data_IF_900265024295
#
_entry.id   IF_900265024295
#
_cell.length_a   1.000
_cell.length_b   1.000
_cell.length_c   1.000
_cell.angle_alpha   90.00
_cell.angle_beta   90.00
_cell.angle_gamma   90.00
#
_symmetry.space_group_name_H-M   'P 1'
#
loop_
_entity.id
_entity.type
_entity.pdbx_description
1 polymer ?
#
# COMPACT_ATOMS: atom_id res chain seq x y z
N UNK A 1 14.63 13.58 -2.96
CA UNK A 1 13.97 13.13 -1.97
C UNK A 1 13.67 11.60 -1.47
N UNK A 2 13.55 11.18 -0.64
CA UNK A 2 12.74 9.21 -0.39
C UNK A 2 11.76 9.49 0.01
N UNK A 3 10.77 9.36 -1.01
CA UNK A 3 9.23 8.73 -0.54
C UNK A 3 9.56 7.56 -0.15
N UNK A 4 9.05 7.53 1.03
CA UNK A 4 9.13 6.76 1.93
C UNK A 4 7.74 5.94 1.54
N UNK A 5 7.31 4.83 1.51
CA UNK A 5 6.17 3.96 1.50
C UNK A 5 5.61 3.59 2.35
N UNK A 6 3.89 3.23 2.58
CA UNK A 6 3.37 2.61 3.74
C UNK A 6 4.28 1.08 4.23
N UNK A 7 4.46 0.43 3.45
CA UNK A 7 5.04 -0.89 3.44
C UNK A 7 6.17 -0.94 4.12
N UNK A 8 7.31 0.29 3.49
CA UNK A 8 8.44 0.20 4.70
C UNK A 8 8.69 0.95 6.05
N UNK A 9 7.27 1.70 6.28
CA UNK A 9 6.84 2.11 7.24
C UNK A 9 6.84 1.43 8.55
N UNK A 10 5.34 0.38 7.96
CA UNK A 10 5.10 -0.75 9.23
C UNK A 10 6.18 -1.55 9.00
N UNK A 11 6.95 -2.08 8.10
CA UNK A 11 7.87 -3.06 8.53
C UNK A 11 9.37 -2.23 9.55
N UNK A 12 9.56 -0.94 9.27
CA UNK A 12 10.49 -0.55 9.92
C UNK A 12 9.53 -0.18 11.48
N UNK A 13 8.80 -0.06 11.66
CA UNK A 13 7.70 0.27 12.91
C UNK A 13 7.81 -1.59 13.46
N UNK A 14 7.31 -2.36 13.25
CA UNK A 14 7.50 -3.55 13.65
C UNK A 14 8.78 -4.14 13.88
N UNK A 15 9.84 -3.52 13.61
CA UNK A 15 11.08 -4.05 13.49
C UNK A 15 11.58 -5.73 12.53
N UNK A 16 10.52 -5.43 11.74
CA UNK A 16 10.61 -6.63 10.91
C UNK A 16 11.90 -6.74 9.55
N UNK A 17 12.40 -7.73 9.23
CA UNK A 17 13.71 -7.54 8.57
C UNK A 17 13.08 -7.74 6.98
N UNK A 18 13.63 -7.61 5.38
CA UNK A 18 12.96 -7.56 4.82
C UNK A 18 12.85 -9.34 4.02
N UNK A 19 13.86 -9.87 4.52
CA UNK A 19 14.09 -11.23 4.77
C UNK A 19 12.55 -11.69 4.85
N UNK A 20 12.37 -11.79 6.01
CA UNK A 20 11.28 -12.39 7.04
C UNK A 20 9.92 -12.03 5.71
N UNK A 21 10.11 -10.73 5.65
CA UNK A 21 8.54 -10.36 4.85
C UNK A 21 8.45 -10.96 3.68
N UNK A 22 9.59 -10.83 2.51
CA UNK A 22 9.85 -11.44 1.45
C UNK A 22 9.50 -12.83 1.51
N UNK A 23 10.20 -13.94 2.97
CA UNK A 23 9.88 -14.98 3.01
C UNK A 23 8.55 -15.40 3.00
N UNK A 24 7.52 -14.42 4.16
CA UNK A 24 6.42 -14.93 4.02
C UNK A 24 5.59 -14.46 3.00
N UNK A 25 5.96 -13.54 2.38
CA UNK A 25 5.18 -13.16 0.82
C UNK A 25 5.52 -14.40 -0.41
N UNK A 26 6.58 -15.63 0.01
CA UNK A 26 6.80 -16.25 -1.07
C UNK A 26 7.61 -15.82 -2.06
N UNK A 27 8.17 -14.31 -2.45
CA UNK A 27 8.63 -13.55 -3.48
C UNK A 27 9.81 -13.49 -2.93
N UNK A 28 11.02 -12.70 -4.28
CA UNK A 28 12.33 -12.28 -3.89
C UNK A 28 12.29 -11.07 -3.24
N UNK A 29 13.82 -10.51 -2.59
CA UNK A 29 14.05 -9.71 -1.60
C UNK A 29 13.78 -9.05 -2.42
N UNK A 30 14.11 -8.47 -3.66
CA UNK A 30 14.58 -7.52 -5.17
C UNK A 30 12.63 -7.13 -5.42
N UNK A 31 11.74 -8.16 -4.81
CA UNK A 31 10.42 -8.00 -5.25
C UNK A 31 9.74 -7.00 -4.42
N UNK A 32 10.22 -7.76 -3.04
CA UNK A 32 9.53 -7.11 -1.84
C UNK A 32 10.13 -5.27 -1.74
N UNK A 33 11.67 -5.12 -2.21
CA UNK A 33 11.95 -4.21 -2.11
C UNK A 33 11.54 -3.29 -3.51
N UNK A 34 11.45 -3.70 -4.29
CA UNK A 34 10.24 -2.55 -5.28
C UNK A 34 8.84 -2.78 -5.24
N UNK A 35 8.51 -3.35 -4.00
CA UNK A 35 7.10 -3.12 -3.18
C UNK A 35 7.30 -1.90 -2.23
N UNK A 36 8.21 -2.06 -1.35
CA UNK A 36 8.16 -0.94 -0.34
C UNK A 36 9.32 0.09 -1.13
N UNK A 37 9.04 0.42 -2.55
CA UNK A 37 9.36 1.29 -3.52
C UNK A 37 8.29 1.83 -4.12
N UNK A 38 7.35 1.43 -3.96
CA UNK A 38 6.36 1.83 -4.67
C UNK A 38 6.13 1.75 -6.56
N UNK A 39 7.37 0.93 -6.78
CA UNK A 39 7.30 0.00 -8.23
C UNK A 39 6.64 -0.90 -8.64
N UNK A 40 6.27 -1.89 -7.75
CA UNK A 40 5.45 -3.04 -7.55
C UNK A 40 4.06 -3.03 -6.83
N UNK A 41 2.91 -3.57 -7.15
CA UNK A 41 1.70 -3.55 -6.70
C UNK A 41 1.63 -4.80 -5.98
N UNK A 42 0.80 -5.14 -5.15
CA UNK A 42 0.59 -6.54 -4.44
C UNK A 42 -0.55 -6.54 -4.73
N UNK A 43 -0.65 -8.55 -4.88
CA UNK A 43 -2.24 -8.64 -5.40
C UNK A 43 -2.90 -9.45 -3.93
N UNK A 44 -3.90 -9.45 -4.19
CA UNK A 44 -5.09 -9.95 -3.12
C UNK A 44 -4.39 -10.86 -2.57
N UNK A 45 -3.65 -11.85 -2.76
CA UNK A 45 -3.40 -12.86 -1.31
C UNK A 45 -2.25 -12.47 -0.50
N UNK A 46 -1.37 -12.37 -1.38
CA UNK A 46 0.14 -10.98 -0.87
C UNK A 46 -0.90 -9.89 0.39
N UNK A 47 -2.09 -9.13 0.06
CA UNK A 47 -2.51 -7.81 1.01
C UNK A 47 -2.89 -9.05 2.01
N UNK A 48 -3.13 -10.50 2.08
CA UNK A 48 -3.45 -11.26 2.94
C UNK A 48 -2.85 -11.59 3.70
N UNK A 49 -1.79 -11.81 3.20
CA UNK A 49 -0.14 -12.59 4.22
C UNK A 49 0.10 -10.74 4.76
N UNK A 50 0.09 -9.95 4.78
CA UNK A 50 0.25 -8.83 4.74
C UNK A 50 0.22 -8.03 5.80
N UNK A 51 -1.45 -8.33 5.29
CA UNK A 51 -2.34 -7.90 7.21
C UNK A 51 -2.26 -8.72 7.50
N UNK A 52 -1.81 -9.84 8.15
CA UNK A 52 -2.30 -10.89 9.23
C UNK A 52 -0.36 -10.41 10.00
N UNK A 53 0.29 -10.27 9.17
CA UNK A 53 1.70 -9.91 9.64
C UNK A 53 1.61 -8.56 10.23
N UNK A 54 1.03 -7.66 9.47
CA UNK A 54 1.45 -6.02 10.48
C UNK A 54 0.19 -5.70 11.12
N UNK A 55 -1.01 -6.61 11.39
CA UNK A 55 -2.66 -6.74 12.13
C UNK A 55 -2.72 -5.45 11.60
N UNK A 56 -2.91 -5.48 9.98
CA UNK A 56 -4.08 -4.22 9.15
C UNK A 56 -5.13 -4.64 8.21
N UNK A 57 -5.63 -4.18 7.91
CA UNK A 57 -6.71 -5.11 6.83
C UNK A 57 -6.25 -4.90 5.74
N UNK A 58 -6.47 -6.05 4.86
CA UNK A 58 -5.63 -6.28 3.49
C UNK A 58 -6.33 -4.88 2.69
N UNK A 59 -7.50 -4.87 2.76
CA UNK A 59 -8.17 -3.96 1.77
C UNK A 59 -7.97 -2.70 1.98
N UNK A 60 -7.02 -1.98 3.14
CA UNK A 60 -6.29 -0.89 2.88
C UNK A 60 -4.86 -0.76 2.48
N UNK A 61 -4.78 -2.07 2.93
CA UNK A 61 -3.21 -2.15 2.14
C UNK A 61 -3.09 -2.50 0.60
N UNK A 62 -4.34 -2.91 -0.06
CA UNK A 62 -4.48 -2.55 -1.62
C UNK A 62 -4.81 -1.17 -1.81
N UNK A 63 -5.53 -1.23 -0.85
CA UNK A 63 -6.24 0.78 -1.84
C UNK A 63 -4.95 1.98 -1.51
N UNK A 64 -4.22 1.35 -0.31
CA UNK A 64 -3.04 2.81 -0.05
C UNK A 64 -2.04 1.97 -1.37
N UNK A 65 -1.61 1.10 -1.38
CA UNK A 65 -0.40 0.73 -2.65
C UNK A 65 -1.42 1.43 -4.33
N UNK A 66 -2.25 2.28 -4.55
CA UNK A 66 -2.77 2.82 -5.07
C UNK A 66 -2.80 4.56 -5.11
N UNK A 67 -2.28 4.78 -4.06
CA UNK A 67 -2.38 5.77 -3.49
C UNK A 67 -0.76 6.48 -3.07
N UNK A 68 -0.08 6.98 -4.12
CA UNK A 68 1.50 6.85 -3.93
C UNK A 68 0.74 8.56 -2.83
N UNK A 69 1.47 8.46 -1.93
CA UNK A 69 1.62 9.41 -1.09
C UNK A 69 2.45 11.15 -1.45
N UNK A 70 1.03 11.49 -1.67
CA UNK A 70 1.99 13.10 -2.64
C UNK A 70 2.04 13.47 -1.04
N UNK A 71 3.72 13.58 -0.38
CA UNK A 71 3.72 14.59 0.74
C UNK A 71 3.39 16.21 0.53
N UNK A 72 2.00 16.33 1.19
CA UNK A 72 1.72 17.40 1.17
C UNK A 72 1.78 18.11 2.55
N UNK A 73 3.33 18.64 2.79
CA UNK A 73 3.75 19.29 4.40
C UNK A 73 2.50 19.93 4.29
N UNK A 74 2.25 19.68 5.81
CA UNK A 74 2.03 20.75 7.09
C UNK A 74 0.10 20.02 7.25
N UNK A 75 -0.73 19.61 6.33
CA UNK A 75 -1.78 19.41 6.55
C UNK A 75 -2.08 17.98 5.50
N UNK A 76 -2.10 16.89 6.53
CA UNK A 76 -3.18 15.20 6.21
C UNK A 76 -4.56 15.64 5.61
N UNK A 77 -4.23 16.38 4.31
CA UNK A 77 -5.76 16.08 3.80
C UNK A 77 -6.30 14.71 3.07
N UNK A 78 -6.28 13.23 3.41
CA UNK A 78 -6.84 12.27 2.85
C UNK A 78 -7.79 12.87 1.88
N UNK A 79 -7.01 13.14 0.47
CA UNK A 79 -7.71 13.37 -1.14
C UNK A 79 -8.10 12.07 -1.26
N UNK A 80 -9.37 11.65 -1.03
CA UNK A 80 -10.12 10.68 -1.52
C UNK A 80 -9.95 10.55 -3.19
N UNK A 81 -9.24 9.31 -4.00
CA UNK A 81 -9.80 9.55 -5.47
C UNK A 81 -10.72 9.42 -5.62
N UNK A 82 -11.75 10.62 -5.92
CA UNK A 82 -13.04 11.73 -6.69
C UNK A 82 -13.42 9.75 -6.83
N UNK A 83 -14.85 9.39 -6.03
CA UNK A 83 -15.74 8.74 -6.69
C UNK A 83 -16.45 9.48 -7.70
N UNK A 84 -16.35 9.96 -8.82
CA UNK A 84 -16.60 9.83 -10.27
C UNK A 84 -17.24 8.19 -10.37
N UNK A 85 -18.59 8.81 -9.57
CA UNK A 85 -20.00 7.69 -9.99
C UNK A 85 -20.74 9.18 -10.66
N UNK A 86 -20.69 9.19 -11.82
CA UNK A 86 -21.94 10.03 -13.00
C UNK A 86 -22.37 8.83 -12.95
N UNK A 87 -23.72 8.88 -12.17
CA UNK A 87 -24.65 8.45 -12.11
C UNK A 87 -25.63 8.93 -13.22
N UNK A 88 -26.26 8.39 -14.31
CA UNK A 88 -26.70 8.78 -15.04
C UNK A 88 -28.27 8.98 -14.72
N UNK A 89 -27.73 10.29 -14.87
CA UNK A 89 -29.70 10.80 -14.86
C UNK A 89 -30.37 11.28 -15.77
N UNK A 90 -31.06 9.90 -16.05
CA UNK A 90 -31.62 9.73 -17.68
C UNK A 90 -32.47 10.64 -17.89
N UNK A 91 -32.55 11.21 -19.16
CA UNK A 91 -33.59 12.12 -19.96
C UNK A 91 -34.98 11.91 -18.99
N UNK A 92 -35.93 12.65 -18.69
CA UNK A 92 -37.49 12.53 -19.24
C UNK A 92 -37.42 14.30 -18.66
#
# INVERSE_FOLDING_TARGET
MQTTTLYKELRLKEEISIDKVATELNISVEEYVAIENGQLKINYTQAGILGNLFKIDPTLLIQTSGSINYNIGTYSRTIYADKYFEGEEKER
#
